data_IF_738440697673
#
_entry.id   IF_738440697673
#
_cell.length_a   1.000
_cell.length_b   1.000
_cell.length_c   1.000
_cell.angle_alpha   90.00
_cell.angle_beta   90.00
_cell.angle_gamma   90.00
#
_symmetry.space_group_name_H-M   'P 1'
#
loop_
_entity.id
_entity.type
_entity.pdbx_description
1 polymer ?
#
# COMPACT_ATOMS: atom_id res chain seq x y z
N UNK A 1 3.11 27.60 -19.56
CA UNK A 1 4.08 27.18 -18.35
C UNK A 1 2.82 26.01 -18.10
N UNK A 2 3.25 24.82 -18.04
CA UNK A 2 2.58 23.80 -17.82
C UNK A 2 2.38 23.25 -16.16
N UNK A 3 1.67 22.94 -15.45
CA UNK A 3 1.75 22.85 -14.22
C UNK A 3 2.39 21.25 -13.29
N UNK A 4 3.59 21.84 -13.23
CA UNK A 4 4.56 20.58 -12.79
C UNK A 4 3.90 20.43 -11.16
N UNK A 5 2.93 21.11 -10.28
CA UNK A 5 2.66 20.69 -9.28
C UNK A 5 1.95 19.83 -9.00
N UNK A 6 1.60 18.98 -9.82
CA UNK A 6 0.79 17.71 -9.39
C UNK A 6 1.40 16.52 -9.67
N UNK A 7 2.31 16.26 -9.82
CA UNK A 7 3.34 14.80 -10.47
C UNK A 7 3.71 14.84 -8.82
N UNK A 8 4.18 15.76 -7.68
CA UNK A 8 4.60 15.74 -6.28
C UNK A 8 3.60 15.46 -5.53
N UNK A 9 2.44 15.52 -5.78
CA UNK A 9 1.30 15.37 -4.98
C UNK A 9 0.71 13.73 -4.38
N UNK A 10 0.97 12.73 -5.69
CA UNK A 10 1.25 11.49 -5.90
C UNK A 10 2.60 10.67 -5.98
N UNK A 11 1.97 9.47 -5.19
CA UNK A 11 2.87 8.41 -5.26
C UNK A 11 2.96 7.38 -6.00
N UNK A 12 3.61 6.38 -6.74
CA UNK A 12 3.12 5.42 -7.23
C UNK A 12 3.91 4.22 -6.29
N UNK A 13 2.98 3.31 -6.02
CA UNK A 13 3.60 2.38 -4.70
C UNK A 13 3.46 1.14 -5.41
N UNK A 14 4.22 0.12 -5.09
CA UNK A 14 4.35 -1.03 -5.27
C UNK A 14 3.83 -1.80 -4.19
N UNK A 15 2.66 -2.32 -4.28
CA UNK A 15 2.26 -2.81 -2.64
C UNK A 15 2.24 -4.08 -2.88
N UNK A 16 3.83 -4.61 -2.01
CA UNK A 16 4.39 -6.18 -2.48
C UNK A 16 3.46 -7.53 -1.66
N UNK A 17 3.05 -8.44 -2.34
CA UNK A 17 2.90 -9.26 -1.64
C UNK A 17 1.04 -9.63 -0.40
N UNK A 18 0.25 -8.80 -1.42
CA UNK A 18 -0.61 -8.59 -0.50
C UNK A 18 -1.54 -9.74 -0.84
N UNK A 19 -2.35 -9.89 0.55
CA UNK A 19 -3.23 -11.08 0.47
C UNK A 19 -4.97 -10.75 -0.23
N UNK A 20 -5.27 -11.77 -0.99
CA UNK A 20 -6.80 -11.00 -1.45
C UNK A 20 -7.54 -10.68 0.15
N UNK A 21 -7.57 -11.35 1.12
CA UNK A 21 -8.33 -10.98 2.48
C UNK A 21 -7.71 -9.51 2.66
N UNK A 22 -6.28 -9.30 2.44
CA UNK A 22 -6.32 -7.78 2.99
C UNK A 22 -6.16 -6.73 1.87
N UNK A 23 -6.38 -7.14 0.42
CA UNK A 23 -6.99 -6.25 -0.40
C UNK A 23 -8.66 -6.16 -0.47
N UNK A 24 -9.08 -7.20 0.48
CA UNK A 24 -10.70 -6.88 0.14
C UNK A 24 -10.91 -6.07 1.75
N UNK A 25 -9.93 -6.19 2.16
CA UNK A 25 -10.03 -4.92 3.48
C UNK A 25 -9.55 -3.79 3.29
N UNK A 26 -8.80 -3.24 2.61
CA UNK A 26 -8.28 -2.02 1.98
C UNK A 26 -9.82 -1.49 1.04
N UNK A 27 -10.70 -2.00 0.16
CA UNK A 27 -11.43 -1.74 -0.73
C UNK A 27 -13.16 -1.94 0.24
N UNK A 28 -13.25 -2.14 1.54
CA UNK A 28 -14.18 -2.32 2.07
C UNK A 28 -14.39 -1.64 3.18
N UNK A 29 -13.02 -0.95 3.76
CA UNK A 29 -12.90 0.19 5.03
C UNK A 29 -12.23 1.17 4.48
N UNK A 30 -12.59 1.88 3.36
CA UNK A 30 -12.08 3.31 2.84
C UNK A 30 -12.53 4.60 4.33
N UNK A 31 -13.59 4.28 4.96
CA UNK A 31 -14.31 5.09 5.73
C UNK A 31 -12.85 5.13 6.92
N UNK A 32 -11.92 4.28 7.38
CA UNK A 32 -10.94 4.14 8.04
C UNK A 32 -9.80 5.02 7.69
N UNK A 33 -9.18 4.52 6.61
CA UNK A 33 -8.32 4.87 5.72
C UNK A 33 -8.13 6.31 4.86
N UNK A 34 -9.31 5.94 3.88
CA UNK A 34 -9.36 7.27 3.18
C UNK A 34 -8.67 7.13 1.88
N UNK A 35 -8.30 5.40 1.60
CA UNK A 35 -7.44 5.30 0.05
C UNK A 35 -7.86 4.32 -0.78
N UNK A 36 -9.00 3.90 -0.35
CA UNK A 36 -9.57 3.22 -1.08
C UNK A 36 -9.66 3.01 -2.78
N UNK A 37 -9.90 4.75 -3.12
CA UNK A 37 -9.26 4.97 -4.51
C UNK A 37 -8.21 4.68 -5.29
N UNK A 38 -7.09 4.27 -4.60
CA UNK A 38 -5.88 4.02 -5.26
C UNK A 38 -6.26 2.22 -5.76
N UNK A 39 -7.05 1.36 -4.95
CA UNK A 39 -6.79 0.00 -4.67
C UNK A 39 -8.57 -0.27 -6.11
N UNK A 40 -9.06 1.14 -6.82
CA UNK A 40 -10.19 0.33 -6.91
C UNK A 40 -10.00 -0.07 -8.71
N UNK A 41 -8.91 0.20 -8.94
CA UNK A 41 -8.16 -0.53 -10.44
C UNK A 41 -6.69 -0.88 -10.38
N UNK A 42 -6.75 -2.47 -9.45
CA UNK A 42 -4.88 -2.33 -8.73
C UNK A 42 -4.77 -3.13 -10.24
N UNK A 43 -3.78 -2.65 -10.57
CA UNK A 43 -2.64 -3.25 -11.96
C UNK A 43 -2.42 -4.24 -11.37
N UNK A 44 -2.22 -5.36 -11.21
CA UNK A 44 -1.47 -7.13 -10.45
C UNK A 44 -0.48 -6.89 -11.51
N UNK A 45 1.27 -7.04 -10.89
CA UNK A 45 2.37 -6.85 -11.60
C UNK A 45 3.29 -7.76 -11.70
N UNK A 46 3.02 -8.30 -10.60
CA UNK A 46 3.86 -9.80 -10.10
C UNK A 46 3.26 -10.80 -9.37
N UNK A 47 3.02 -12.12 -10.13
CA UNK A 47 2.67 -13.21 -9.08
C UNK A 47 3.48 -13.70 -8.38
N UNK A 48 3.58 -14.28 -7.01
CA UNK A 48 4.62 -14.73 -6.71
C UNK A 48 4.54 -16.31 -7.19
N UNK A 49 5.77 -16.40 -8.15
CA UNK A 49 6.19 -17.31 -9.14
C UNK A 49 6.83 -18.50 -8.46
N UNK A 50 7.46 -18.35 -6.98
CA UNK A 50 7.90 -19.46 -6.61
C UNK A 50 6.99 -20.45 -5.60
N UNK A 51 6.11 -20.29 -5.46
CA UNK A 51 4.76 -21.28 -4.30
C UNK A 51 3.41 -20.88 -5.19
N UNK A 52 3.12 -21.96 -5.65
CA UNK A 52 2.02 -22.73 -6.27
C UNK A 52 0.67 -21.91 -5.00
N UNK A 53 0.96 -22.42 -3.70
CA UNK A 53 -0.12 -21.96 -2.55
C UNK A 53 -0.12 -20.69 -1.92
N UNK A 54 0.84 -19.75 -2.91
CA UNK A 54 1.17 -18.51 -2.29
C UNK A 54 0.50 -17.65 -3.03
N UNK A 55 -1.10 -17.05 -2.56
CA UNK A 55 -1.84 -16.33 -3.34
C UNK A 55 -1.51 -14.90 -3.37
N UNK A 56 -0.47 -14.03 -2.69
CA UNK A 56 -0.25 -13.15 -2.32
C UNK A 56 0.29 -12.50 -4.29
N UNK A 57 -0.47 -11.49 -4.16
CA UNK A 57 0.25 -10.25 -5.69
C UNK A 57 0.78 -9.10 -5.07
N UNK A 58 1.33 -8.71 -6.08
CA UNK A 58 1.89 -7.78 -6.36
C UNK A 58 1.18 -6.27 -6.87
N UNK A 59 0.47 -5.10 -6.87
CA UNK A 59 -0.08 -4.24 -7.19
C UNK A 59 0.32 -2.50 -7.45
N UNK A 60 0.31 -2.64 -8.39
CA UNK A 60 0.67 -0.95 -8.51
C UNK A 60 -0.53 0.40 -8.34
N UNK A 61 -0.40 0.88 -7.79
CA UNK A 61 -1.38 2.24 -6.92
C UNK A 61 -0.75 3.11 -7.59
N UNK A 62 -1.92 4.49 -7.55
CA UNK A 62 -1.18 5.96 -7.36
C UNK A 62 -2.20 6.59 -6.23
N UNK A 63 -1.44 7.12 -5.09
CA UNK A 63 -2.20 7.63 -4.02
C UNK A 63 -1.20 9.10 -3.45
N UNK A 64 -2.29 9.93 -3.21
CA UNK A 64 -1.79 11.38 -2.56
C UNK A 64 -0.80 10.56 -1.40
N UNK A 65 0.26 11.59 -1.45
CA UNK A 65 1.14 11.84 -0.51
C UNK A 65 1.00 11.67 0.93
N UNK A 66 -0.11 12.95 1.13
CA UNK A 66 -0.48 13.24 2.16
C UNK A 66 -1.83 11.62 2.93
N UNK A 67 -2.86 11.90 1.82
CA UNK A 67 -3.51 10.74 2.03
C UNK A 67 -2.79 9.20 2.48
N UNK A 68 -1.98 9.04 2.08
CA UNK A 68 -0.80 8.09 2.46
C UNK A 68 -0.33 7.88 3.81
N UNK A 69 0.21 9.05 4.22
CA UNK A 69 0.78 9.37 5.57
C UNK A 69 -0.63 9.40 6.56
N UNK A 70 -1.69 9.64 6.38
CA UNK A 70 -2.96 9.75 7.07
C UNK A 70 -3.11 8.68 7.24
N UNK A 71 -3.36 7.83 6.39
CA UNK A 71 -3.72 6.64 6.22
C UNK A 71 -3.02 5.15 7.09
N UNK A 72 -1.53 5.50 6.98
CA UNK A 72 -0.99 4.53 7.78
C UNK A 72 -1.34 5.01 10.02
N UNK A 73 -1.20 5.92 9.72
CA UNK A 73 -1.92 6.36 11.25
C UNK A 73 -3.09 5.97 11.52
N UNK A 74 -4.12 5.93 10.65
CA UNK A 74 -5.81 5.86 11.08
C UNK A 74 -5.55 4.13 11.13
N UNK A 75 -4.82 3.44 10.37
CA UNK A 75 -4.94 2.25 9.83
C UNK A 75 -4.32 1.33 11.55
N UNK A 76 -3.50 2.05 11.93
CA UNK A 76 -2.92 1.57 13.08
C UNK A 76 -3.76 1.86 13.93
N UNK A 77 -3.97 3.05 14.14
CA UNK A 77 -4.83 3.59 15.77
C UNK A 77 -6.29 2.63 15.38
N UNK A 78 -6.49 2.02 14.23
CA UNK A 78 -8.18 1.14 14.13
C UNK A 78 -7.28 -0.47 14.51
N UNK A 79 -6.38 -0.85 14.44
CA UNK A 79 -5.60 -2.05 14.13
C UNK A 79 -5.98 -2.05 15.72
N UNK A 80 -5.28 -0.96 16.71
CA UNK A 80 -5.34 -1.66 18.19
C UNK A 80 -6.59 -1.99 19.02
N UNK A 81 -7.81 -1.15 18.10
CA UNK A 81 -9.06 -0.86 18.77
C UNK A 81 -9.95 -2.31 17.94
N UNK A 82 -9.34 -2.81 17.60
CA UNK A 82 -10.13 -4.08 16.64
C UNK A 82 -9.20 -4.69 16.29
N UNK A 83 -8.83 -5.77 17.59
CA UNK A 83 -8.14 -7.19 17.73
C UNK A 83 -8.67 -8.25 16.84
N UNK A 84 -8.15 -9.29 16.30
CA UNK A 84 -8.80 -10.10 15.55
C UNK A 84 -8.76 -10.27 14.17
N UNK A 85 -9.46 -11.52 13.60
CA UNK A 85 -9.06 -11.23 11.55
C UNK A 85 -9.09 -10.31 10.99
N UNK A 86 -9.65 -9.60 11.35
CA UNK A 86 -10.14 -8.04 10.57
C UNK A 86 -8.68 -7.18 11.14
N UNK A 87 -8.65 -6.95 12.38
CA UNK A 87 -6.94 -6.25 12.67
C UNK A 87 -5.91 -6.96 11.88
N UNK A 88 -5.77 -8.61 11.71
CA UNK A 88 -4.88 -9.23 10.93
C UNK A 88 -4.69 -9.01 9.67
N UNK A 89 -5.66 -8.40 8.87
CA UNK A 89 -6.04 -8.28 7.60
C UNK A 89 -5.32 -6.64 7.35
N UNK A 90 -5.84 -5.77 8.38
CA UNK A 90 -5.18 -4.36 8.17
C UNK A 90 -4.01 -4.52 8.85
N UNK A 91 -3.69 -5.40 9.61
CA UNK A 91 -1.98 -5.52 9.73
C UNK A 91 -1.40 -5.93 8.38
N UNK A 92 -1.71 -6.93 7.83
CA UNK A 92 -1.67 -6.90 6.61
C UNK A 92 -1.02 -5.83 5.64
N UNK A 93 -2.19 -5.72 5.74
CA UNK A 93 -2.25 -4.06 4.43
C UNK A 93 -1.46 -2.83 4.71
N UNK A 94 -1.13 -2.64 6.16
CA UNK A 94 -0.42 -1.43 6.30
C UNK A 94 1.07 -2.17 6.70
N UNK A 95 1.20 -2.86 6.66
CA UNK A 95 2.55 -3.59 6.62
C UNK A 95 3.28 -3.38 5.04
N UNK A 96 2.41 -3.97 4.39
CA UNK A 96 2.41 -4.14 2.79
C UNK A 96 2.73 -2.76 1.88
N UNK A 97 2.08 -1.37 3.10
CA UNK A 97 2.36 0.32 2.36
C UNK A 97 2.75 0.29 2.64
N UNK A 98 3.53 0.27 4.34
CA UNK A 98 4.84 0.78 4.96
C UNK A 98 6.18 0.34 4.31
N UNK A 99 6.33 -1.05 3.66
CA UNK A 99 7.66 -1.30 3.01
C UNK A 99 7.96 -0.75 2.36
N UNK A 100 6.99 0.51 1.40
CA UNK A 100 7.24 0.79 0.22
C UNK A 100 7.07 2.35 0.12
N UNK A 101 6.32 2.45 1.18
CA UNK A 101 5.76 4.10 1.30
C UNK A 101 6.93 4.75 1.93
N UNK A 102 8.02 4.25 2.67
CA UNK A 102 9.21 4.56 3.53
C UNK A 102 10.61 4.05 3.11
N UNK A 103 10.89 3.37 1.42
CA UNK A 103 11.53 3.18 0.69
C UNK A 103 12.08 3.90 -0.07
N UNK A 104 11.97 5.07 -0.57
CA UNK A 104 12.58 6.59 -1.07
C UNK A 104 13.45 7.21 -0.22
N UNK A 105 14.08 6.12 0.39
CA UNK A 105 15.35 6.94 1.11
C UNK A 105 16.85 6.24 0.68
N UNK A 106 16.62 5.25 -0.13
CA UNK A 106 17.51 4.09 -0.26
C UNK A 106 17.86 3.72 -1.94
N UNK A 107 17.86 5.23 -3.18
CA UNK A 107 17.87 4.26 -4.47
C UNK A 107 18.90 5.55 -4.74
N UNK A 108 20.10 6.07 -3.91
CA UNK A 108 20.78 7.35 -4.41
C UNK A 108 22.35 6.69 -3.56
N UNK A 109 23.20 5.98 -3.97
CA UNK A 109 24.05 5.58 -3.75
C UNK A 109 24.21 3.80 -3.26
N UNK A 110 24.53 3.02 -4.92
CA UNK A 110 25.46 2.21 -4.51
C UNK A 110 25.72 2.46 -6.34
N UNK A 111 26.41 3.75 -6.57
CA UNK A 111 27.16 3.66 -7.78
C UNK A 111 29.05 3.72 -7.21
N UNK A 112 29.71 2.58 -7.78
CA UNK A 112 31.23 2.56 -7.47
C UNK A 112 30.99 1.39 -6.54
N UNK A 113 31.46 -0.19 -6.77
CA UNK A 113 32.62 -0.48 -7.56
C UNK A 113 32.62 -1.79 -8.15
#
# INVERSE_FOLDING_TARGET
MSDSNGEDEFRNLAVNRLRPGELHWALNHDSVHGIAYAFRNPVAVAESLDDPHDDRKTYLIRVRRDDLATALGRINDWIVKNPGPAGMQAYGFVRALSREGLSERKAGDEECR
#
